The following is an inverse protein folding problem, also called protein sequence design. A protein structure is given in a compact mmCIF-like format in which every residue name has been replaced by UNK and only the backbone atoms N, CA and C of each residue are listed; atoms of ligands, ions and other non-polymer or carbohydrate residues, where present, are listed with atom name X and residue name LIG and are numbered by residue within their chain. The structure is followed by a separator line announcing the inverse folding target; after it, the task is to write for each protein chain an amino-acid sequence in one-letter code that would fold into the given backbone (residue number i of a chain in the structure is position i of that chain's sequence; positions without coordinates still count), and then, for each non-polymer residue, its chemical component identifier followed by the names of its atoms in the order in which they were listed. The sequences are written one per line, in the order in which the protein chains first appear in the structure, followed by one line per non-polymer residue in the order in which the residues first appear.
data_IF_877365683332
#
_entry.id   IF_877365683332
#
_cell.length_a   1.000
_cell.length_b   1.000
_cell.length_c   1.000
_cell.angle_alpha   90.00
_cell.angle_beta   90.00
_cell.angle_gamma   90.00
#
_symmetry.space_group_name_H-M   'P 1'
#
loop_
_entity.id
_entity.type
_entity.pdbx_description
1 polymer ?
#
# COMPACT_ATOMS: atom_id res chain seq x y z
N UNK A 1 -2.31 3.78 -3.94
CA UNK A 1 -0.91 4.98 -4.17
C UNK A 1 -1.73 6.09 -5.05
N UNK A 2 -2.78 6.26 -5.71
CA UNK A 2 -3.11 7.23 -6.63
C UNK A 2 -3.54 8.05 -5.40
N UNK A 3 -4.34 7.86 -4.35
CA UNK A 3 -5.54 8.43 -3.67
C UNK A 3 -3.87 10.11 -2.89
N UNK A 4 -2.85 8.74 -2.26
CA UNK A 4 -1.18 9.74 -1.56
C UNK A 4 -0.86 10.69 -2.48
N UNK A 5 -1.24 10.63 -3.84
CA UNK A 5 0.15 11.28 -5.11
C UNK A 5 -1.22 12.30 -5.14
N UNK A 6 -2.43 12.14 -4.84
CA UNK A 6 -3.43 13.40 -5.08
C UNK A 6 -3.63 14.39 -4.33
N UNK A 7 -3.47 13.75 -3.04
CA UNK A 7 -3.41 14.34 -1.60
C UNK A 7 -1.98 15.34 -1.83
N UNK A 8 -1.16 15.18 -2.06
CA UNK A 8 0.55 15.61 -1.98
C UNK A 8 0.32 16.70 -2.82
N UNK A 9 -0.21 16.68 -4.33
CA UNK A 9 -0.43 17.49 -4.78
C UNK A 9 -1.36 18.85 -4.82
N UNK A 10 -2.37 18.74 -4.20
CA UNK A 10 -3.56 19.14 -3.95
C UNK A 10 -3.74 19.53 -2.00
N UNK A 11 -2.83 21.14 -1.55
CA UNK A 11 -2.87 21.49 -0.69
C UNK A 11 -4.70 21.50 0.23
N UNK A 12 -5.45 21.92 -1.03
CA UNK A 12 -6.64 21.97 -0.41
C UNK A 12 -7.73 21.35 -0.39
N UNK A 13 -7.10 20.05 -0.94
CA UNK A 13 -8.05 18.83 -0.71
C UNK A 13 -7.42 17.72 0.64
N UNK A 14 -5.98 18.21 0.92
CA UNK A 14 -5.25 17.69 1.81
C UNK A 14 -6.36 18.48 3.34
N UNK A 15 -6.00 19.68 3.31
CA UNK A 15 -6.60 20.40 4.11
C UNK A 15 -8.00 20.03 4.13
N UNK A 16 -8.89 19.79 3.68
CA UNK A 16 -10.14 19.79 3.82
C UNK A 16 -10.39 18.12 4.62
N UNK A 17 -9.35 17.05 3.98
CA UNK A 17 -9.66 15.68 4.64
C UNK A 17 -9.11 15.74 6.41
N UNK A 18 -8.04 16.67 6.23
CA UNK A 18 -7.57 16.90 7.75
C UNK A 18 -8.30 17.75 8.37
N UNK A 19 -8.95 17.93 8.25
CA UNK A 19 -10.20 19.41 9.02
C UNK A 19 -9.20 20.27 9.48
N UNK A 20 -8.33 21.06 8.37
CA UNK A 20 -7.82 22.18 8.60
C UNK A 20 -6.58 21.74 10.19
N UNK A 21 -5.92 20.51 9.89
CA UNK A 21 -5.00 20.06 10.84
C UNK A 21 -4.06 19.87 10.16
N UNK A 22 -3.60 20.18 8.97
CA UNK A 22 -2.30 20.08 8.03
C UNK A 22 -1.62 21.02 8.25
N UNK A 23 -0.42 20.75 8.92
CA UNK A 23 0.63 21.38 9.05
C UNK A 23 1.50 21.96 7.56
N UNK A 24 1.40 21.16 6.85
CA UNK A 24 2.24 21.22 5.32
C UNK A 24 1.14 21.79 4.20
N UNK A 25 1.36 22.96 4.16
CA UNK A 25 0.51 24.28 3.01
C UNK A 25 1.17 23.88 1.42
N UNK A 26 2.76 23.42 1.27
CA UNK A 26 2.92 23.58 -0.13
C UNK A 26 2.43 22.57 -0.47
N UNK A 27 2.79 22.59 -2.24
CA UNK A 27 3.02 21.40 -3.22
C UNK A 27 3.92 20.39 -3.19
N UNK A 28 3.50 18.73 -2.50
CA UNK A 28 4.62 17.98 -2.84
C UNK A 28 4.85 17.55 -4.21
N UNK A 29 6.04 17.27 -5.14
CA UNK A 29 6.50 17.25 -5.56
C UNK A 29 6.25 15.11 -5.64
N UNK A 30 5.37 14.53 -6.85
CA UNK A 30 5.06 13.29 -6.90
C UNK A 30 6.47 12.37 -7.73
N UNK A 31 6.76 11.57 -7.25
CA UNK A 31 7.58 10.79 -7.98
C UNK A 31 6.88 9.14 -8.10
N UNK A 32 6.56 8.89 -8.94
CA UNK A 32 5.53 7.51 -9.17
C UNK A 32 6.08 6.38 -10.10
N UNK A 33 6.82 5.18 -9.76
CA UNK A 33 6.95 4.08 -10.10
C UNK A 33 6.38 2.89 -10.29
N UNK A 34 5.87 1.86 -11.21
CA UNK A 34 5.65 0.90 -10.86
C UNK A 34 6.43 -0.39 -11.51
N UNK A 35 6.45 -1.40 -10.89
CA UNK A 35 7.33 -2.19 -11.16
C UNK A 35 6.96 -2.89 -12.37
N UNK A 36 5.78 -3.22 -12.78
CA UNK A 36 5.62 -3.22 -13.77
C UNK A 36 5.98 -2.95 -15.43
N UNK A 37 6.60 -1.38 -15.20
CA UNK A 37 7.45 -1.36 -16.02
C UNK A 37 8.54 -1.33 -16.23
N UNK A 38 8.83 -2.44 -16.25
CA UNK A 38 10.48 -2.84 -16.07
C UNK A 38 11.33 -2.71 -17.03
N UNK A 39 11.13 -2.17 -18.19
CA UNK A 39 12.16 -2.20 -19.20
C UNK A 39 12.69 -0.33 -19.31
N UNK A 40 13.00 0.39 -18.40
CA UNK A 40 13.26 1.52 -17.84
C UNK A 40 14.96 1.35 -18.10
N UNK A 41 15.71 2.11 -19.17
CA UNK A 41 16.74 1.68 -19.53
C UNK A 41 18.14 1.90 -18.48
N UNK A 42 17.42 3.20 -17.44
CA UNK A 42 18.90 3.27 -16.42
C UNK A 42 18.53 3.33 -15.10
N UNK A 43 17.56 1.69 -14.98
CA UNK A 43 16.94 1.42 -13.55
C UNK A 43 15.73 2.67 -12.82
N UNK A 44 15.60 1.88 -11.69
CA UNK A 44 14.64 3.50 -10.89
C UNK A 44 15.38 4.24 -10.74
N UNK A 45 16.32 4.57 -10.21
CA UNK A 45 17.27 5.91 -9.89
C UNK A 45 16.97 6.75 -11.68
N UNK A 46 17.28 6.00 -12.71
CA UNK A 46 17.27 6.96 -14.01
C UNK A 46 15.84 7.69 -13.86
N UNK A 47 14.74 6.66 -13.82
CA UNK A 47 13.28 7.08 -13.79
C UNK A 47 13.21 8.07 -12.99
N UNK A 48 13.91 8.02 -11.38
CA UNK A 48 13.41 8.98 -10.54
C UNK A 48 14.00 10.61 -11.16
N UNK A 49 15.64 10.56 -11.17
CA UNK A 49 16.60 11.55 -11.87
C UNK A 49 15.51 11.94 -13.32
N UNK A 50 14.81 11.47 -14.33
CA UNK A 50 13.90 11.91 -15.31
C UNK A 50 12.45 12.83 -14.91
N UNK A 51 11.58 11.95 -13.82
CA UNK A 51 10.37 12.53 -13.20
C UNK A 51 11.44 14.36 -12.86
N UNK A 52 11.97 14.42 -12.03
CA UNK A 52 13.20 15.23 -11.07
C UNK A 52 13.47 16.36 -11.85
N UNK A 53 13.80 15.84 -13.36
CA UNK A 53 14.47 16.96 -14.46
C UNK A 53 15.91 17.09 -14.20
N UNK A 54 16.45 16.04 -13.44
CA UNK A 54 18.07 16.13 -12.91
C UNK A 54 18.56 14.71 -13.84
N UNK A 55 18.73 14.32 -14.96
CA UNK A 55 18.89 13.13 -15.34
C UNK A 55 20.21 13.38 -15.26
N UNK A 56 21.20 14.84 -15.69
CA UNK A 56 22.44 15.10 -15.48
C UNK A 56 23.23 14.77 -14.40
N UNK A 57 22.81 14.80 -13.36
CA UNK A 57 23.47 14.44 -12.00
C UNK A 57 23.59 13.00 -12.09
N UNK A 58 22.62 12.15 -12.51
CA UNK A 58 22.81 10.83 -12.54
C UNK A 58 23.33 9.84 -13.77
N UNK A 59 24.02 10.91 -14.73
CA UNK A 59 24.93 10.04 -15.34
C UNK A 59 25.83 9.12 -15.59
N UNK A 60 26.45 9.64 -14.78
CA UNK A 60 27.56 8.66 -14.10
C UNK A 60 27.17 7.05 -13.74
N UNK A 61 25.87 7.47 -13.14
CA UNK A 61 25.04 5.53 -12.79
C UNK A 61 24.41 5.00 -14.01
N UNK A 62 24.47 5.42 -15.27
CA UNK A 62 23.94 4.93 -16.35
C UNK A 62 24.53 4.18 -17.13
N UNK A 63 25.47 4.40 -17.55
CA UNK A 63 26.53 3.35 -17.85
C UNK A 63 28.17 3.85 -18.10
N UNK A 64 28.57 2.58 -17.06
CA UNK A 64 27.64 1.39 -17.01
C UNK A 64 26.98 1.36 -16.00
N UNK A 65 25.89 0.67 -15.65
CA UNK A 65 24.94 0.69 -14.71
C UNK A 65 25.22 0.54 -13.50
N UNK A 66 25.90 1.47 -12.23
CA UNK A 66 25.80 1.61 -10.93
C UNK A 66 24.90 2.02 -9.89
N UNK A 67 25.04 1.82 -8.95
CA UNK A 67 24.07 2.11 -8.03
C UNK A 67 24.32 3.16 -7.42
N UNK A 68 23.18 4.17 -7.17
CA UNK A 68 23.85 5.76 -6.53
C UNK A 68 24.04 5.07 -5.37
N UNK A 69 25.36 6.03 -4.74
CA UNK A 69 25.60 5.84 -3.03
C UNK A 69 24.25 6.73 -2.09
N UNK A 70 24.81 6.99 -0.70
CA UNK A 70 24.20 7.51 -0.03
C UNK A 70 24.22 9.36 -0.56
N UNK A 71 24.86 9.91 -0.61
CA UNK A 71 25.72 11.00 -0.86
C UNK A 71 24.49 11.34 -2.18
N UNK A 72 24.80 10.57 -3.69
CA UNK A 72 24.46 10.78 -4.99
C UNK A 72 22.75 10.94 -4.53
N UNK A 73 22.11 10.48 -3.42
CA UNK A 73 20.23 10.14 -3.60
C UNK A 73 20.20 11.56 -2.78
N UNK A 74 21.18 11.85 -1.47
CA UNK A 74 20.48 13.44 -0.60
C UNK A 74 21.07 14.29 -1.89
N UNK A 75 22.02 14.29 -2.61
CA UNK A 75 21.83 15.16 -3.93
C UNK A 75 20.89 15.72 -4.86
N UNK A 76 20.60 14.41 -5.32
CA UNK A 76 19.44 14.30 -5.81
C UNK A 76 17.99 14.65 -5.10
N UNK A 77 17.36 14.42 -4.12
CA UNK A 77 16.51 14.35 -3.47
C UNK A 77 16.27 15.97 -2.57
N UNK A 78 17.19 16.66 -2.32
CA UNK A 78 17.35 17.47 -1.15
C UNK A 78 16.57 19.15 -1.80
N UNK A 79 15.88 19.77 -1.25
CA UNK A 79 15.59 20.93 -1.23
C UNK A 79 14.05 21.19 -1.32
N UNK A 80 13.26 20.29 -2.42
CA UNK A 80 11.82 20.02 -2.36
C UNK A 80 10.89 19.04 -1.48
N UNK A 81 9.99 19.27 -1.44
CA UNK A 81 8.97 18.20 -0.50
C UNK A 81 8.75 17.39 -2.00
N UNK A 82 9.31 16.15 -1.37
CA UNK A 82 8.97 15.00 -2.50
C UNK A 82 8.49 13.83 -1.62
N UNK A 83 7.23 13.48 -2.66
CA UNK A 83 6.78 12.31 -2.10
C UNK A 83 7.08 11.10 -3.22
N UNK A 84 7.78 9.89 -3.07
CA UNK A 84 7.86 8.94 -4.10
C UNK A 84 7.28 7.61 -3.54
N UNK A 85 6.75 7.19 -4.78
CA UNK A 85 5.43 5.83 -4.23
C UNK A 85 6.08 5.23 -5.29
N UNK A 86 6.71 3.96 -4.09
CA UNK A 86 6.86 2.74 -5.51
C UNK A 86 5.72 1.50 -5.39
N UNK A 87 5.16 1.30 -6.52
CA UNK A 87 4.14 0.48 -6.22
C UNK A 87 4.39 -1.30 -7.47
N UNK A 88 3.94 -1.96 -6.85
CA UNK A 88 4.49 -3.08 -6.99
C UNK A 88 6.05 -3.97 -7.48
N UNK A 89 7.33 -3.65 -7.10
CA UNK A 89 8.41 -3.33 -7.14
C UNK A 89 8.87 -4.83 -7.43
N UNK A 90 8.33 -5.80 -7.00
CA UNK A 90 8.81 -7.44 -7.47
C UNK A 90 8.77 -7.94 -8.61
N UNK A 91 8.03 -7.71 -9.21
CA UNK A 91 8.14 -7.76 -10.98
C UNK A 91 9.30 -6.78 -11.73
N UNK A 92 9.29 -5.91 -11.35
CA UNK A 92 10.99 -5.19 -11.81
C UNK A 92 12.07 -5.99 -11.16
N UNK A 93 12.54 -6.82 -9.97
CA UNK A 93 13.08 -7.08 -9.49
C UNK A 93 13.41 -8.12 -10.33
N UNK A 94 12.13 -9.17 -10.84
CA UNK A 94 12.49 -10.29 -11.43
C UNK A 94 12.76 -10.28 -12.50
N UNK A 95 12.61 -9.09 -13.13
CA UNK A 95 12.71 -9.03 -14.63
C UNK A 95 14.46 -8.71 -14.56
N UNK A 96 14.55 -7.51 -13.82
CA UNK A 96 16.24 -7.22 -13.21
C UNK A 96 17.58 -8.26 -12.97
N UNK A 97 16.46 -9.40 -12.49
CA UNK A 97 17.84 -10.65 -11.93
C UNK A 97 17.80 -11.06 -13.54
N UNK A 98 17.14 -11.07 -14.63
CA UNK A 98 17.08 -11.86 -15.59
C UNK A 98 18.91 -11.65 -16.32
N UNK A 99 18.77 -10.00 -16.38
CA UNK A 99 19.99 -9.00 -17.49
C UNK A 99 21.20 -9.44 -16.07
N UNK A 100 22.23 -10.26 -16.67
CA UNK A 100 23.63 -10.02 -16.16
C UNK A 100 24.33 -8.53 -16.14
N UNK A 101 25.31 -8.42 -15.25
CA UNK A 101 25.73 -7.16 -14.97
C UNK A 101 27.29 -7.38 -14.12
N UNK A 102 28.24 -7.39 -14.63
CA UNK A 102 29.49 -7.82 -14.20
C UNK A 102 29.42 -9.64 -13.76
N UNK A 103 29.52 -9.43 -12.51
CA UNK A 103 29.41 -10.86 -11.51
C UNK A 103 28.21 -11.50 -11.10
N UNK A 104 27.28 -10.36 -10.64
CA UNK A 104 25.80 -10.30 -10.36
C UNK A 104 24.88 -10.26 -11.23
N UNK A 105 23.37 -9.69 -10.77
CA UNK A 105 22.42 -8.84 -11.85
C UNK A 105 22.14 -7.32 -11.61
N UNK A 106 21.14 -7.30 -13.01
CA UNK A 106 20.68 -5.67 -12.72
C UNK A 106 20.28 -5.69 -11.46
N UNK A 107 19.43 -6.42 -10.50
CA UNK A 107 18.53 -6.71 -9.45
C UNK A 107 19.66 -6.59 -7.99
N UNK A 108 21.10 -6.92 -8.15
CA UNK A 108 21.83 -6.94 -7.04
C UNK A 108 21.98 -5.41 -7.12
N UNK A 109 22.37 -4.83 -8.38
CA UNK A 109 22.77 -3.14 -8.24
C UNK A 109 21.40 -2.52 -7.83
N UNK A 110 20.08 -3.04 -8.29
CA UNK A 110 19.12 -1.96 -8.09
C UNK A 110 18.52 -2.30 -6.32
N UNK A 111 18.73 -3.68 -5.80
CA UNK A 111 18.66 -3.49 -4.20
C UNK A 111 19.92 -3.18 -3.95
N UNK A 112 20.83 -2.87 -3.78
CA UNK A 112 22.27 -1.72 -3.04
C UNK A 112 22.02 -0.60 -3.52
N UNK A 113 21.16 -0.20 -4.64
CA UNK A 113 20.51 1.63 -5.06
C UNK A 113 19.37 1.78 -4.02
N UNK A 114 18.57 1.07 -4.22
CA UNK A 114 17.68 0.66 -2.66
C UNK A 114 17.69 1.30 -1.54
N UNK A 115 18.68 0.33 -0.80
CA UNK A 115 18.96 0.32 0.15
C UNK A 115 20.00 1.21 0.57
N UNK A 116 20.82 2.23 -0.73
CA UNK A 116 20.98 3.73 -0.60
C UNK A 116 20.42 4.50 -0.31
N UNK A 117 19.22 4.64 -0.76
CA UNK A 117 17.87 5.32 -0.78
C UNK A 117 17.32 5.45 0.45
N UNK A 118 16.42 4.11 1.14
CA UNK A 118 16.40 3.84 2.20
C UNK A 118 17.24 4.58 3.08
N UNK A 119 18.45 4.50 3.16
CA UNK A 119 20.02 5.12 4.55
C UNK A 119 19.80 6.37 3.94
N UNK A 120 19.45 6.87 2.76
CA UNK A 120 19.69 8.47 2.72
C UNK A 120 18.03 9.02 3.15
N UNK A 121 17.00 8.52 2.60
CA UNK A 121 15.70 9.58 3.57
C UNK A 121 16.05 9.51 4.93
N UNK A 122 16.79 8.38 5.99
CA UNK A 122 16.79 8.84 7.09
C UNK A 122 17.27 9.83 7.42
N UNK A 123 18.18 10.59 6.82
CA UNK A 123 19.00 11.73 7.16
C UNK A 123 18.17 13.05 7.24
N UNK A 124 18.88 13.76 7.94
CA UNK A 124 17.74 15.22 8.33
C UNK A 124 17.80 16.05 7.22
N UNK A 125 18.63 15.72 5.69
CA UNK A 125 18.93 16.17 4.70
C UNK A 125 17.67 16.58 3.85
N UNK A 126 16.64 15.14 4.53
CA UNK A 126 15.91 14.86 3.19
C UNK A 126 14.88 14.26 4.38
N UNK A 127 14.30 15.61 5.30
CA UNK A 127 13.24 15.37 6.63
C UNK A 127 11.81 16.24 5.40
N UNK A 128 12.18 16.21 4.44
CA UNK A 128 10.61 16.83 3.75
C UNK A 128 10.68 15.60 2.36
N UNK A 129 11.25 14.37 2.60
CA UNK A 129 11.12 13.26 1.13
C UNK A 129 10.41 12.32 2.38
N UNK A 130 9.06 12.04 1.93
CA UNK A 130 8.45 10.54 2.32
C UNK A 130 8.68 9.41 0.83
N UNK A 131 8.51 8.16 1.57
CA UNK A 131 8.89 6.93 0.68
C UNK A 131 7.71 5.89 1.14
N UNK A 132 6.81 5.95 -0.08
CA UNK A 132 5.50 5.19 0.33
C UNK A 132 5.82 3.65 -0.92
N UNK A 133 5.96 2.49 -0.12
CA UNK A 133 6.18 1.64 -1.23
C UNK A 133 5.18 0.13 -0.62
N UNK A 134 4.06 -0.13 -1.55
CA UNK A 134 3.46 -1.22 -1.06
C UNK A 134 3.74 -2.24 -1.67
N UNK A 135 3.35 -3.07 -0.36
CA UNK A 135 3.99 -4.10 -0.30
C UNK A 135 2.93 -5.78 -0.54
N UNK A 136 3.59 -6.80 -1.33
CA UNK A 136 2.13 -7.52 -1.70
C UNK A 136 3.26 -9.05 -1.14
N UNK A 137 2.82 -9.09 0.43
CA UNK A 137 3.53 -9.95 0.82
C UNK A 137 3.18 -11.32 0.13
N UNK A 138 2.32 -11.45 -0.25
CA UNK A 138 1.73 -12.94 -1.23
C UNK A 138 2.76 -13.05 -2.49
N UNK A 139 3.40 -11.84 -3.07
CA UNK A 139 4.41 -12.05 -4.23
C UNK A 139 5.48 -12.21 -3.72
N UNK A 140 6.12 -12.11 -2.48
CA UNK A 140 7.62 -12.39 -1.72
C UNK A 140 7.96 -13.98 -1.62
N UNK A 141 6.43 -14.45 -1.84
CA UNK A 141 6.71 -16.29 -1.13
C UNK A 141 6.89 -16.97 -2.56
N UNK A 142 6.52 -16.70 -3.67
CA UNK A 142 6.54 -17.17 -5.20
C UNK A 142 7.81 -17.27 -5.81
N UNK A 143 8.68 -16.07 -5.37
CA UNK A 143 10.09 -15.69 -5.80
C UNK A 143 11.10 -16.85 -5.50
N UNK A 144 12.10 -17.19 -6.48
CA UNK A 144 13.32 -17.86 -6.20
C UNK A 144 14.29 -17.89 -5.09
N UNK A 145 14.34 -18.62 -3.91
CA UNK A 145 15.39 -17.94 -2.79
C UNK A 145 16.44 -17.15 -3.09
N UNK A 146 16.90 -16.68 -4.12
CA UNK A 146 17.71 -15.57 -4.46
C UNK A 146 16.95 -14.03 -3.69
N UNK A 147 15.96 -14.25 -5.06
CA UNK A 147 14.76 -12.96 -4.80
C UNK A 147 14.76 -12.72 -3.15
N UNK A 148 14.38 -13.70 -2.85
CA UNK A 148 13.75 -13.91 -1.40
C UNK A 148 14.64 -13.32 -0.10
N UNK A 149 15.90 -13.54 -0.19
CA UNK A 149 17.28 -12.77 -0.08
C UNK A 149 17.46 -11.68 0.15
N UNK A 150 17.06 -10.82 -1.37
CA UNK A 150 17.32 -9.40 -1.56
C UNK A 150 15.97 -9.08 -1.22
N UNK A 151 14.74 -9.01 -1.26
CA UNK A 151 13.23 -9.33 -0.46
C UNK A 151 13.93 -8.41 0.92
N UNK A 152 14.51 -9.90 1.33
CA UNK A 152 14.92 -9.44 2.91
C UNK A 152 15.67 -8.98 3.56
N UNK A 153 16.76 -8.71 3.20
CA UNK A 153 18.00 -7.92 3.00
C UNK A 153 17.06 -6.37 2.86
N UNK A 154 16.27 -6.02 2.35
CA UNK A 154 15.30 -4.42 1.79
C UNK A 154 14.57 -4.94 2.97
N UNK A 155 13.69 -5.34 3.25
CA UNK A 155 12.75 -5.65 4.62
C UNK A 155 12.98 -5.28 5.93
N UNK A 156 14.86 -5.90 5.98
CA UNK A 156 15.30 -5.38 7.27
C UNK A 156 15.61 -4.00 6.97
N UNK A 157 15.96 -3.28 6.14
CA UNK A 157 16.25 -1.97 5.86
C UNK A 157 15.19 -1.29 6.42
N UNK A 158 13.80 -1.52 5.67
CA UNK A 158 12.80 -0.62 5.33
C UNK A 158 12.31 -0.63 6.98
N UNK A 159 12.38 -2.09 7.31
CA UNK A 159 11.94 -2.38 9.11
C UNK A 159 12.49 -1.38 10.27
N UNK A 160 13.56 -1.37 9.84
CA UNK A 160 14.43 -0.45 10.71
C UNK A 160 14.01 1.18 11.23
N UNK A 161 13.26 1.72 10.35
CA UNK A 161 12.89 3.31 9.52
C UNK A 161 11.60 3.37 9.24
N UNK A 162 10.62 2.62 8.98
CA UNK A 162 9.49 2.77 8.13
C UNK A 162 8.10 2.64 9.30
N UNK A 163 7.06 2.76 8.94
CA UNK A 163 5.74 2.80 9.55
C UNK A 163 4.98 1.89 8.81
N UNK A 164 4.41 0.32 9.47
CA UNK A 164 3.39 -0.52 8.77
C UNK A 164 2.34 0.12 8.41
N UNK A 165 1.56 0.31 7.41
CA UNK A 165 0.67 0.61 7.14
C UNK A 165 -0.33 -0.17 6.65
N UNK A 166 -1.55 -1.17 7.41
CA UNK A 166 -2.19 -1.78 6.93
C UNK A 166 -3.69 -1.32 6.73
N UNK A 167 -3.78 -0.68 5.37
CA UNK A 167 -5.05 -0.16 5.17
C UNK A 167 -6.47 -1.02 5.42
N UNK A 168 -5.97 -2.19 5.24
CA UNK A 168 -7.37 -3.32 5.60
C UNK A 168 -6.90 -4.26 6.68
N UNK A 169 -7.02 -3.98 7.34
CA UNK A 169 -7.46 -5.37 8.66
C UNK A 169 -7.99 -6.42 8.16
N UNK A 170 -7.74 -7.58 8.55
CA UNK A 170 -8.68 -8.67 8.39
C UNK A 170 -9.79 -8.76 9.56
N UNK A 171 -9.83 -7.75 10.53
CA UNK A 171 -10.48 -7.89 11.41
C UNK A 171 -11.52 -6.39 11.37
N UNK A 172 -11.26 -5.47 10.63
CA UNK A 172 -11.77 -4.01 10.64
C UNK A 172 -13.03 -4.38 9.81
N UNK A 173 -14.10 -3.12 10.34
CA UNK A 173 -14.97 -3.29 9.58
C UNK A 173 -15.31 -2.33 8.73
N UNK A 174 -13.73 -2.08 7.75
CA UNK A 174 -13.47 -1.23 6.84
C UNK A 174 -14.22 -1.70 5.55
N UNK A 175 -14.09 -3.49 5.82
CA UNK A 175 -14.26 -4.00 4.56
C UNK A 175 -15.65 -3.47 3.68
N UNK A 176 -16.57 -3.49 4.77
CA UNK A 176 -18.19 -3.45 4.73
C UNK A 176 -18.27 -1.91 4.12
N UNK A 177 -17.58 -1.11 4.90
CA UNK A 177 -17.38 0.34 4.12
C UNK A 177 -17.07 0.71 2.98
N UNK A 178 -15.96 -0.30 2.10
CA UNK A 178 -15.04 -0.41 1.13
C UNK A 178 -16.30 -1.41 -0.16
N UNK A 179 -16.95 -2.22 0.46
CA UNK A 179 -17.99 -2.95 -0.80
C UNK A 179 -19.06 -2.16 -0.22
N UNK A 180 -19.65 -1.28 0.41
CA UNK A 180 -20.75 -0.70 0.51
C UNK A 180 -20.81 0.65 -0.79
N UNK A 181 -19.30 1.02 -0.75
CA UNK A 181 -18.90 2.10 -1.65
C UNK A 181 -18.75 1.84 -2.85
N UNK A 182 -18.41 0.58 -2.92
CA UNK A 182 -17.86 0.16 -4.40
C UNK A 182 -19.65 -0.69 -5.08
N UNK A 183 -19.90 -1.49 -4.33
CA UNK A 183 -21.74 -1.84 -4.71
C UNK A 183 -23.12 -0.90 -4.75
N UNK A 184 -23.10 -0.24 -4.55
CA UNK A 184 -24.21 1.11 -4.42
C UNK A 184 -23.81 2.39 -4.34
N UNK A 185 -24.54 2.86 -4.82
CA UNK A 185 -24.23 4.26 -5.61
C UNK A 185 -24.83 4.96 -4.00
N UNK A 186 -26.27 4.87 -3.32
CA UNK A 186 -27.02 4.74 -2.47
C UNK A 186 -27.26 3.77 -0.76
N UNK A 187 -26.78 4.35 0.33
CA UNK A 187 -27.14 3.45 1.25
C UNK A 187 -28.28 3.68 2.04
N UNK A 188 -29.14 2.77 2.74
CA UNK A 188 -29.89 3.05 4.10
C UNK A 188 -30.08 3.91 4.93
N UNK A 189 -30.41 4.60 5.55
CA UNK A 189 -30.64 5.95 6.37
C UNK A 189 -29.72 5.36 7.48
N UNK A 190 -29.38 5.74 8.64
CA UNK A 190 -29.54 4.71 10.08
C UNK A 190 -31.32 4.86 10.57
N UNK A 191 -31.81 5.23 10.33
CA UNK A 191 -33.12 4.96 10.66
C UNK A 191 -33.85 3.42 10.28
N UNK A 192 -33.48 3.60 8.70
CA UNK A 192 -33.71 2.14 8.05
C UNK A 192 -32.85 0.46 8.91
N UNK A 193 -31.78 1.49 8.51
CA UNK A 193 -30.66 0.21 8.94
C UNK A 193 -31.27 -0.28 11.01
N UNK A 194 -31.52 0.84 11.84
CA UNK A 194 -31.97 0.43 12.81
C UNK A 194 -33.14 -0.24 13.11
N UNK A 195 -34.45 -0.28 11.73
CA UNK A 195 -35.72 -0.96 12.09
C UNK A 195 -35.41 -2.34 11.63
N UNK A 196 -34.19 -2.18 10.07
CA UNK A 196 -34.29 -4.02 10.07
C UNK A 196 -33.32 -4.64 11.48
N UNK A 197 -32.14 -3.88 11.85
CA UNK A 197 -31.41 -4.29 12.88
C UNK A 197 -32.52 -5.10 14.38
N UNK A 198 -33.48 -4.05 14.30
CA UNK A 198 -34.66 -4.45 15.66
C UNK A 198 -35.14 -5.98 14.99
N UNK A 199 -35.56 -6.46 13.62
CA UNK A 199 -36.53 -6.86 13.63
C UNK A 199 -35.51 -8.26 13.84
N UNK A 200 -34.59 -8.68 13.09
CA UNK A 200 -33.28 -9.44 13.27
C UNK A 200 -32.88 -9.65 15.11
N UNK A 201 -33.04 -8.85 15.42
CA UNK A 201 -32.72 -9.14 17.08
C UNK A 201 -34.06 -9.50 17.48
N UNK A 202 -35.62 -9.33 17.26
CA UNK A 202 -36.51 -9.57 17.54
C UNK A 202 -36.78 -11.05 17.78
N UNK A 203 -36.25 -11.66 15.80
CA UNK A 203 -36.70 -13.24 15.51
C UNK A 203 -35.27 -14.12 16.70
N UNK A 204 -34.26 -13.30 16.56
CA UNK A 204 -33.14 -14.39 17.32
C UNK A 204 -33.54 -13.97 18.78
N UNK A 205 -34.56 -13.10 19.44
CA UNK A 205 -34.16 -13.70 20.65
C UNK A 205 -35.61 -14.45 20.78
N UNK A 206 -36.76 -14.83 20.18
CA UNK A 206 -37.37 -15.87 19.67
C UNK A 206 -36.92 -17.32 19.76
N UNK A 207 -35.65 -16.92 18.85
CA UNK A 207 -35.21 -19.03 18.50
C UNK A 207 -34.21 -18.56 19.92
N UNK A 208 -33.90 -17.92 20.28
CA UNK A 208 -33.24 -18.93 21.87
C UNK A 208 -34.70 -19.04 22.78
N UNK A 209 -35.50 -18.25 22.93
CA UNK A 209 -36.30 -18.70 23.97
C UNK A 209 -36.96 -20.18 23.25
N UNK A 210 -36.67 -20.50 22.01
CA UNK A 210 -37.13 -21.80 21.43
C UNK A 210 -36.09 -23.01 21.86
N UNK A 211 -34.99 -22.43 22.15
CA UNK A 211 -33.61 -23.24 22.40
C UNK A 211 -33.07 -23.91 20.96
N UNK A 212 -33.52 -23.08 19.90
CA UNK A 212 -32.55 -22.84 18.38
C UNK A 212 -31.13 -21.95 18.57
N UNK A 213 -30.87 -21.36 19.47
CA UNK A 213 -29.78 -20.69 18.98
C UNK A 213 -29.34 -20.03 20.43
N UNK A 214 -27.73 -19.88 20.12
CA UNK A 214 -27.52 -19.34 21.74
C UNK A 214 -26.97 -18.20 20.98
N UNK A 215 -27.32 -17.82 19.85
CA UNK A 215 -26.51 -16.23 19.73
C UNK A 215 -27.29 -14.88 20.84
N UNK A 216 -26.23 -13.93 20.55
CA UNK A 216 -27.20 -12.81 21.48
C UNK A 216 -27.86 -11.75 20.95
N UNK A 217 -28.93 -11.66 20.99
CA UNK A 217 -29.81 -10.47 20.15
C UNK A 217 -29.38 -9.21 19.40
N UNK A 218 -28.62 -8.66 21.09
CA UNK A 218 -28.00 -7.56 21.11
C UNK A 218 -26.41 -7.47 20.18
N UNK A 219 -25.95 -8.75 20.57
CA UNK A 219 -24.84 -8.68 19.11
C UNK A 219 -25.19 -8.85 17.76
N UNK A 220 -26.38 -9.79 17.31
CA UNK A 220 -26.81 -10.16 16.54
C UNK A 220 -27.43 -8.07 15.80
N UNK A 221 -28.09 -7.33 16.52
CA UNK A 221 -28.52 -6.46 16.50
C UNK A 221 -27.22 -5.42 15.91
N UNK A 222 -26.50 -5.32 16.50
CA UNK A 222 -25.18 -4.21 16.34
C UNK A 222 -24.63 -4.98 15.20
N UNK A 223 -24.32 -6.36 14.67
CA UNK A 223 -23.77 -6.61 13.99
C UNK A 223 -24.45 -6.19 12.52
N UNK A 224 -25.60 -6.63 12.89
CA UNK A 224 -26.57 -6.14 11.43
C UNK A 224 -26.27 -4.90 10.57
N UNK A 225 -26.76 -3.78 12.29
CA UNK A 225 -26.37 -2.41 11.97
C UNK A 225 -24.91 -1.91 11.55
N UNK A 226 -24.18 -2.48 11.81
CA UNK A 226 -22.77 -2.03 11.12
C UNK A 226 -22.40 -3.03 9.92
N UNK A 227 -22.85 -3.95 9.80
CA UNK A 227 -22.47 -4.68 8.42
C UNK A 227 -23.60 -4.60 6.91
N UNK A 228 -24.91 -3.69 7.41
CA UNK A 228 -25.66 -3.58 6.62
C UNK A 228 -24.97 -2.78 5.05
N UNK A 229 -25.97 -3.42 3.72
CA UNK A 229 -26.72 -4.26 3.52
C UNK A 229 -26.09 -5.45 3.50
N UNK A 230 -25.36 -5.75 4.02
CA UNK A 230 -24.59 -7.36 3.73
C UNK A 230 -24.67 -7.60 5.56
N UNK A 231 -25.39 -9.43 5.40
CA UNK A 231 -25.21 -10.07 6.46
C UNK A 231 -23.30 -10.34 7.17
N UNK A 232 -23.94 -10.29 8.27
CA UNK A 232 -22.35 -10.27 9.29
C UNK A 232 -21.35 -11.48 8.77
N UNK A 233 -22.22 -12.41 8.31
CA UNK A 233 -21.01 -13.13 8.02
C UNK A 233 -20.40 -13.53 6.60
N UNK A 234 -20.73 -12.65 5.87
CA UNK A 234 -19.49 -12.53 5.11
C UNK A 234 -18.13 -11.89 5.47
N UNK A 235 -18.19 -11.42 6.58
CA UNK A 235 -16.53 -10.91 7.13
C UNK A 235 -16.05 -12.52 7.50
N UNK A 236 -16.59 -13.43 8.01
CA UNK A 236 -16.08 -14.92 8.30
C UNK A 236 -15.73 -15.43 6.88
N UNK A 237 -16.58 -15.02 6.02
CA UNK A 237 -16.68 -15.61 4.88
C UNK A 237 -15.44 -15.45 3.80
N UNK A 238 -15.10 -14.00 4.17
CA UNK A 238 -14.20 -13.46 3.59
C UNK A 238 -12.45 -13.60 4.02
N UNK A 239 -12.80 -14.28 5.09
CA UNK A 239 -11.66 -14.13 6.32
C UNK A 239 -11.19 -16.00 5.85
N UNK A 240 -12.02 -16.69 5.88
CA UNK A 240 -12.10 -17.76 5.25
C UNK A 240 -11.24 -18.02 3.78
N UNK A 241 -11.66 -17.61 2.76
CA UNK A 241 -11.37 -17.14 1.40
C UNK A 241 -9.58 -16.55 1.59
N UNK A 242 -9.31 -15.26 2.39
CA UNK A 242 -8.20 -14.77 2.79
C UNK A 242 -6.90 -15.97 3.39
N UNK A 243 -7.83 -16.66 3.72
CA UNK A 243 -6.59 -17.80 3.97
C UNK A 243 -6.35 -19.06 3.04
N UNK A 244 -7.13 -18.78 1.94
CA UNK A 244 -7.19 -19.56 0.94
C UNK A 244 -6.07 -19.32 -0.13
N UNK A 245 -4.45 -20.42 -0.08
CA UNK A 245 -3.52 -19.59 -1.17
C UNK A 245 -3.80 -19.31 -2.42
N UNK A 246 -5.11 -19.89 -3.23
CA UNK A 246 -5.55 -19.42 -4.21
C UNK A 246 -6.32 -18.03 -4.14
N UNK A 247 -6.82 -17.47 -3.39
CA UNK A 247 -7.57 -16.51 -3.21
C UNK A 247 -6.58 -14.87 -2.48
N UNK A 248 -5.29 -15.77 -2.35
CA UNK A 248 -4.30 -14.03 -1.48
C UNK A 248 -4.02 -12.78 -2.44
N UNK A 249 -4.78 -12.90 -3.88
CA UNK A 249 -4.54 -11.29 -4.67
C UNK A 249 -5.86 -10.65 -4.54
N UNK A 250 -5.49 -9.48 -3.73
CA UNK A 250 -6.32 -8.01 -3.94
C UNK A 250 -7.40 -7.67 -5.26
N UNK A 251 -7.37 -8.48 -6.14
CA UNK A 251 -8.03 -8.78 -7.15
C UNK A 251 -9.37 -9.18 -6.84
N UNK A 252 -9.54 -9.81 -6.73
CA UNK A 252 -10.90 -10.01 -5.87
C UNK A 252 -11.83 -8.80 -5.28
N UNK A 253 -11.22 -7.76 -5.03
CA UNK A 253 -12.21 -6.45 -4.51
C UNK A 253 -11.78 -5.49 -5.80
N UNK A 254 -11.01 -5.41 -6.68
CA UNK A 254 -10.98 -4.46 -7.70
C UNK A 254 -11.02 -4.48 -9.19
N UNK A 255 -12.13 -5.69 -8.93
CA UNK A 255 -12.69 -6.17 -10.91
C UNK A 255 -13.97 -4.93 -10.53
#
# INVERSE_FOLDING_TARGET
MVALGLLAQNPTLRNQILDGKSTFTDKVKVLAYTGRESDIPYGIWGEIARQLGKEELFKEYYAPLKAPGQSAWINLLKGEPILILFDELPPYLQYARSIPSGTGTVADITTNALSNLFNAIGKAELHNVCLVVSDLQATYQTGSGLLQKSFKDLDNEIARSSINIEPVGTTSDDLYHILRKRLFETTATEEEKHEIAIAYKEAVKEAKQMNYTNLSPEQVYTGIKDAYPFHPSIKDLFARFKENPGFQQTRGLSG
#
